data_IF_049722431075
#
_entry.id   IF_049722431075
#
_cell.length_a   1.000
_cell.length_b   1.000
_cell.length_c   1.000
_cell.angle_alpha   90.00
_cell.angle_beta   90.00
_cell.angle_gamma   90.00
#
_symmetry.space_group_name_H-M   'P 1'
#
loop_
_entity.id
_entity.type
_entity.pdbx_description
1 polymer ?
#
# COMPACT_ATOMS: atom_id res chain seq x y z
N UNK A 1 -19.06 -8.32 -1.11
CA UNK A 1 -18.95 -7.42 -0.21
C UNK A 1 -17.31 -6.49 -0.19
N UNK A 2 -16.01 -7.31 -0.22
CA UNK A 2 -15.19 -6.99 -0.28
C UNK A 2 -14.82 -5.60 -1.17
N UNK A 3 -15.06 -5.70 -2.76
CA UNK A 3 -14.97 -4.64 -3.40
C UNK A 3 -15.62 -3.22 -3.13
N UNK A 4 -16.56 -3.41 -2.33
CA UNK A 4 -17.62 -2.27 -1.45
C UNK A 4 -16.36 -1.22 -0.38
N UNK A 5 -16.23 -2.03 0.26
CA UNK A 5 -15.33 -2.07 1.41
C UNK A 5 -13.95 -0.99 0.73
N UNK A 6 -12.98 -1.80 -0.41
CA UNK A 6 -12.14 -1.74 -1.00
C UNK A 6 -12.36 -0.08 -1.30
N UNK A 7 -13.12 0.33 -1.81
CA UNK A 7 -13.54 1.39 -3.16
C UNK A 7 -13.79 2.62 -1.89
N UNK A 8 -14.80 2.33 -1.36
CA UNK A 8 -15.51 2.65 -0.73
C UNK A 8 -13.89 3.65 0.82
N UNK A 9 -12.96 2.68 1.42
CA UNK A 9 -11.48 2.87 1.55
C UNK A 9 -10.66 3.85 0.60
N UNK A 10 -10.25 3.43 -0.62
CA UNK A 10 -9.79 4.15 -1.73
C UNK A 10 -10.44 5.46 -1.89
N UNK A 11 -12.34 5.66 -2.12
CA UNK A 11 -12.86 7.29 -1.92
C UNK A 11 -12.17 8.09 -0.38
N UNK A 12 -12.43 7.40 0.58
CA UNK A 12 -12.34 7.98 2.03
C UNK A 12 -10.65 8.71 2.22
N UNK A 13 -9.99 7.66 1.86
CA UNK A 13 -8.55 8.01 1.83
C UNK A 13 -8.36 9.00 0.78
N UNK A 14 -8.84 9.20 -0.33
CA UNK A 14 -8.73 9.93 -1.38
C UNK A 14 -8.73 11.28 -0.99
N UNK A 15 -10.58 11.64 -0.34
CA UNK A 15 -10.68 12.73 0.18
C UNK A 15 -9.70 13.22 1.49
N UNK A 16 -9.77 12.63 1.61
CA UNK A 16 -8.66 13.26 3.55
C UNK A 16 -6.99 13.26 2.79
N UNK A 17 -6.73 12.92 1.59
CA UNK A 17 -5.74 13.16 0.69
C UNK A 17 -5.49 14.67 0.17
N UNK A 18 -6.89 14.99 -0.53
CA UNK A 18 -7.11 16.04 -0.95
C UNK A 18 -7.25 17.02 0.54
N UNK A 19 -8.15 17.08 0.99
CA UNK A 19 -8.18 17.99 2.73
C UNK A 19 -6.76 18.35 3.32
N UNK A 20 -6.05 17.33 3.41
CA UNK A 20 -4.65 17.55 4.12
C UNK A 20 -4.14 18.29 3.34
N UNK A 21 -4.02 18.51 1.74
CA UNK A 21 -3.39 19.17 0.79
C UNK A 21 -3.98 20.62 1.11
N UNK A 22 -5.33 20.50 0.98
CA UNK A 22 -5.65 22.08 1.14
C UNK A 22 -5.71 23.06 2.35
N UNK A 23 -5.53 22.25 3.46
CA UNK A 23 -5.45 22.80 4.42
C UNK A 23 -3.69 23.25 4.60
N UNK A 24 -3.28 22.61 3.94
CA UNK A 24 -1.59 22.72 4.55
C UNK A 24 -1.35 24.30 4.40
N UNK A 25 -0.50 24.32 5.91
CA UNK A 25 -0.27 25.31 6.27
C UNK A 25 1.77 25.70 5.04
N UNK A 26 2.13 24.74 4.79
CA UNK A 26 3.43 24.37 4.01
C UNK A 26 3.38 25.37 2.85
N UNK A 27 4.53 25.95 2.50
CA UNK A 27 4.35 26.26 0.97
C UNK A 27 4.50 25.40 -0.02
N UNK A 28 4.10 25.75 -1.47
CA UNK A 28 3.71 24.29 -1.91
C UNK A 28 4.95 23.48 -2.64
N UNK A 29 6.15 24.52 -2.44
CA UNK A 29 7.22 23.28 -2.90
C UNK A 29 7.89 22.76 -1.39
N UNK A 30 7.44 22.87 -0.57
CA UNK A 30 8.07 22.01 0.74
C UNK A 30 6.68 21.36 1.11
N UNK A 31 5.49 21.54 0.26
CA UNK A 31 4.26 20.32 0.37
C UNK A 31 4.25 19.61 -0.03
N UNK A 32 5.40 19.79 -1.82
CA UNK A 32 5.40 18.28 -2.52
C UNK A 32 6.55 17.89 -1.96
N UNK A 33 7.60 18.61 -1.49
CA UNK A 33 8.73 17.60 -0.98
C UNK A 33 8.15 16.70 0.07
N UNK A 34 7.23 17.31 1.10
CA UNK A 34 6.87 16.83 1.95
C UNK A 34 5.81 14.85 1.44
N UNK A 35 5.17 15.76 0.61
CA UNK A 35 3.96 14.64 0.08
C UNK A 35 5.10 13.74 -0.78
N UNK A 36 5.99 13.87 -1.50
CA UNK A 36 7.11 13.20 -2.50
C UNK A 36 7.65 11.74 -1.24
N UNK A 37 8.00 12.24 0.24
CA UNK A 37 8.56 12.01 1.27
C UNK A 37 7.66 10.72 1.51
N UNK A 38 6.33 11.40 2.01
CA UNK A 38 5.30 10.22 2.35
C UNK A 38 4.64 8.95 0.93
N UNK A 39 4.88 9.50 -0.20
CA UNK A 39 4.93 8.61 -1.30
C UNK A 39 5.97 7.52 -0.82
N UNK A 40 7.09 7.94 -0.82
CA UNK A 40 8.72 7.10 -0.61
C UNK A 40 8.22 5.92 0.45
N UNK A 41 8.12 6.85 1.90
CA UNK A 41 8.04 6.37 2.87
C UNK A 41 6.32 5.02 3.19
N UNK A 42 5.59 5.09 2.17
CA UNK A 42 4.81 4.34 2.02
C UNK A 42 5.09 3.33 1.39
N UNK A 43 5.97 3.50 0.45
CA UNK A 43 6.13 2.02 -0.20
C UNK A 43 7.15 1.44 0.42
N UNK A 44 8.00 2.23 1.04
CA UNK A 44 9.30 1.17 1.74
C UNK A 44 8.42 0.48 3.06
N UNK A 45 6.96 1.01 3.66
CA UNK A 45 6.69 0.23 4.85
C UNK A 45 5.24 -0.74 4.14
N UNK A 46 4.61 -0.64 3.02
CA UNK A 46 4.18 -1.50 2.25
C UNK A 46 5.63 -2.84 2.37
N UNK A 47 6.64 -2.37 1.61
CA UNK A 47 7.53 -3.83 1.40
C UNK A 47 7.43 -4.39 2.69
N UNK A 48 8.18 -3.67 3.57
CA UNK A 48 8.34 -4.17 5.78
C UNK A 48 7.18 -4.52 6.10
N UNK A 49 5.92 -4.20 5.93
CA UNK A 49 4.65 -4.39 6.86
C UNK A 49 4.55 -6.19 5.97
N UNK A 50 4.56 -6.06 4.91
CA UNK A 50 4.19 -7.29 3.65
C UNK A 50 5.26 -8.20 4.04
N UNK A 51 6.78 -7.86 4.20
CA UNK A 51 7.41 -9.24 4.50
C UNK A 51 7.46 -9.28 5.76
N UNK A 52 7.81 -8.94 6.80
CA UNK A 52 8.23 -8.90 8.52
C UNK A 52 7.03 -8.86 9.26
N UNK A 53 5.37 -8.61 8.92
CA UNK A 53 4.48 -8.30 9.30
C UNK A 53 3.70 -9.43 8.78
N UNK A 54 3.59 -9.28 7.62
CA UNK A 54 2.42 -10.51 6.95
C UNK A 54 2.74 -11.57 6.79
N UNK A 55 3.86 -11.72 6.72
CA UNK A 55 4.23 -13.37 6.31
C UNK A 55 5.08 -13.99 7.44
N UNK A 56 5.71 -13.46 8.27
CA UNK A 56 6.78 -13.44 9.18
C UNK A 56 5.66 -13.71 11.09
N UNK A 57 5.33 -12.40 11.11
CA UNK A 57 4.96 -11.79 12.84
C UNK A 57 3.14 -12.58 12.85
N UNK A 58 2.26 -12.26 11.96
CA UNK A 58 1.21 -12.45 11.24
C UNK A 58 0.90 -13.31 10.32
N UNK A 59 1.02 -13.99 10.50
CA UNK A 59 1.18 -15.15 8.76
C UNK A 59 -0.39 -15.84 8.58
N UNK A 60 -0.99 -15.62 9.62
CA UNK A 60 -2.68 -16.59 9.20
C UNK A 60 -3.25 -16.29 8.15
N UNK A 61 -4.16 -14.64 8.77
CA UNK A 61 -4.73 -14.22 7.73
C UNK A 61 -4.25 -13.46 6.15
N UNK A 62 -2.69 -13.47 6.22
CA UNK A 62 -2.05 -13.50 4.82
C UNK A 62 -2.37 -14.56 3.89
N UNK A 63 -1.95 -15.72 4.99
CA UNK A 63 -2.11 -17.06 4.04
C UNK A 63 -3.56 -17.54 3.93
N UNK A 64 -4.16 -17.33 4.58
CA UNK A 64 -5.90 -17.14 3.56
C UNK A 64 -6.16 -16.21 2.56
N UNK A 65 -5.74 -14.74 2.28
CA UNK A 65 -5.40 -14.38 1.46
C UNK A 65 -4.77 -15.15 0.12
N UNK A 66 -3.53 -15.65 0.83
CA UNK A 66 -2.81 -16.68 -0.39
C UNK A 66 -3.57 -17.74 -0.71
N UNK A 67 -4.73 -18.46 -0.09
CA UNK A 67 -5.28 -19.73 -0.58
C UNK A 67 -6.61 -19.19 -0.91
N UNK A 68 -7.37 -18.00 -0.84
CA UNK A 68 -7.89 -17.59 -1.25
C UNK A 68 -8.66 -15.66 -1.66
N UNK A 69 -7.96 -15.41 -3.08
CA UNK A 69 -7.39 -14.21 -3.16
C UNK A 69 -8.93 -12.90 -3.30
N UNK A 70 -10.03 -13.83 -2.93
CA UNK A 70 -11.42 -13.12 -2.78
C UNK A 70 -11.28 -12.50 -1.30
N UNK A 71 -10.81 -13.51 -0.36
CA UNK A 71 -10.66 -12.62 1.14
C UNK A 71 -9.54 -11.54 0.70
N UNK A 72 -10.38 -10.63 1.54
CA UNK A 72 -9.65 -9.14 1.87
C UNK A 72 -8.45 -9.67 2.59
N UNK A 73 -7.20 -8.87 2.68
CA UNK A 73 -6.23 -8.84 3.94
C UNK A 73 -6.90 -7.76 4.89
N UNK A 74 -7.64 -8.10 5.42
CA UNK A 74 -8.71 -7.67 6.53
C UNK A 74 -8.52 -7.48 8.09
N UNK A 75 -6.79 -7.72 8.19
CA UNK A 75 -6.17 -7.80 9.07
C UNK A 75 -5.75 -6.24 9.62
N UNK A 76 -5.64 -5.03 9.04
CA UNK A 76 -4.49 -4.41 9.39
C UNK A 76 -6.20 -2.66 8.82
N UNK A 77 -7.80 -3.18 9.13
CA UNK A 77 -8.55 -2.16 8.60
C UNK A 77 -8.63 -0.89 9.92
N UNK A 78 -8.49 -1.49 11.34
CA UNK A 78 -8.31 0.19 12.37
C UNK A 78 -6.65 0.05 12.37
N UNK A 79 -5.96 -0.45 12.31
CA UNK A 79 -4.71 -0.34 12.59
C UNK A 79 -3.94 0.85 11.77
N UNK A 80 -4.33 0.59 10.34
CA UNK A 80 -4.16 1.23 9.39
C UNK A 80 -3.90 2.75 9.88
N UNK A 81 -5.49 3.37 10.23
CA UNK A 81 -5.62 4.39 10.90
C UNK A 81 -5.38 4.99 12.05
N UNK A 82 -4.65 4.53 12.60
CA UNK A 82 -4.12 4.47 13.90
C UNK A 82 -2.29 4.98 13.48
N UNK A 83 -1.93 3.99 12.10
CA UNK A 83 0.04 4.52 11.77
C UNK A 83 -0.58 5.80 11.51
N UNK A 84 -1.97 5.90 10.74
CA UNK A 84 -1.96 7.43 9.77
C UNK A 84 -2.32 8.39 10.57
N UNK A 85 -3.10 8.49 11.85
CA UNK A 85 -2.74 9.30 12.96
C UNK A 85 -1.66 9.51 13.40
N UNK A 86 -0.60 8.75 13.75
CA UNK A 86 0.68 8.59 14.30
C UNK A 86 1.56 9.22 12.93
N UNK A 87 1.57 9.54 11.80
CA UNK A 87 2.02 9.88 11.04
C UNK A 87 1.87 11.46 10.90
N UNK A 88 0.16 11.80 10.59
CA UNK A 88 -0.28 12.78 10.61
C UNK A 88 0.60 13.81 11.94
N UNK A 89 0.30 13.24 13.33
CA UNK A 89 1.14 14.13 14.49
C UNK A 89 2.19 13.97 14.49
N UNK A 90 3.10 13.03 13.71
CA UNK A 90 4.51 12.95 13.92
C UNK A 90 5.34 14.04 12.46
N UNK A 91 4.62 13.89 11.61
CA UNK A 91 5.43 14.02 10.13
C UNK A 91 3.75 15.41 9.34
N UNK A 92 2.77 15.78 10.00
CA UNK A 92 2.01 16.35 9.46
C UNK A 92 1.01 15.74 8.26
N UNK A 93 0.32 16.65 7.91
CA UNK A 93 -0.73 16.20 6.63
C UNK A 93 -0.28 16.39 5.27
N UNK A 94 0.85 17.06 4.90
CA UNK A 94 1.84 16.74 3.63
C UNK A 94 2.46 15.70 3.41
N UNK A 95 2.74 15.45 4.29
CA UNK A 95 3.50 13.64 4.01
C UNK A 95 2.62 12.41 4.57
N UNK A 96 1.57 12.84 5.35
CA UNK A 96 0.29 11.79 5.36
C UNK A 96 -0.22 11.88 4.16
N UNK A 97 -0.58 12.77 3.34
CA UNK A 97 -0.87 12.99 1.78
C UNK A 97 -0.55 11.87 0.68
N UNK A 98 0.63 12.17 0.78
CA UNK A 98 1.72 11.58 0.01
C UNK A 98 1.45 9.76 0.59
N UNK A 99 1.73 9.84 1.54
CA UNK A 99 1.67 8.25 1.83
C UNK A 99 0.04 7.15 1.89
N UNK A 100 -1.17 8.75 2.25
CA UNK A 100 -2.66 8.13 1.88
C UNK A 100 -2.44 8.12 0.08
N UNK A 101 -1.82 8.59 -0.46
CA UNK A 101 -2.10 8.55 -2.46
C UNK A 101 -1.29 7.32 -2.79
N UNK A 102 0.05 6.98 -1.95
CA UNK A 102 0.81 5.57 -2.36
C UNK A 102 -0.59 4.61 -1.57
N UNK A 103 -0.81 4.76 -0.75
CA UNK A 103 -1.89 4.01 0.02
C UNK A 103 -2.84 2.96 -1.33
N UNK A 104 -3.65 4.23 -1.84
CA UNK A 104 -4.66 4.16 -2.69
C UNK A 104 -4.14 3.42 -3.85
N UNK A 105 -2.83 3.81 -4.36
CA UNK A 105 -1.94 3.24 -5.90
C UNK A 105 -1.90 1.66 -5.05
N UNK A 106 -1.50 1.33 -3.77
CA UNK A 106 -1.43 0.01 -3.21
C UNK A 106 -2.75 -0.77 -3.10
N UNK A 107 -3.86 0.10 -2.94
CA UNK A 107 -5.46 -0.65 -2.77
C UNK A 107 -5.37 -1.42 -4.35
N UNK A 108 -5.66 -0.41 -5.26
CA UNK A 108 -5.79 -0.29 -6.95
C UNK A 108 -4.75 -1.26 -7.26
N UNK A 109 -3.67 -1.55 -6.95
CA UNK A 109 -2.71 -2.37 -7.67
C UNK A 109 -3.27 -4.25 -7.27
N UNK A 110 -2.93 -4.05 -5.81
CA UNK A 110 -4.00 -5.45 -5.34
C UNK A 110 -5.08 -5.84 -6.14
N UNK A 111 -5.93 -5.14 -5.96
CA UNK A 111 -7.45 -5.87 -6.32
C UNK A 111 -7.04 -5.82 -7.95
N UNK A 112 -6.28 -5.01 -8.80
CA UNK A 112 -6.42 -5.31 -10.16
C UNK A 112 -5.96 -6.99 -10.21
N UNK A 113 -4.71 -6.82 -9.65
CA UNK A 113 -3.99 -8.31 -9.52
C UNK A 113 -4.12 -9.34 -9.22
N UNK A 114 -5.39 -9.27 -8.48
CA UNK A 114 -6.60 -10.38 -8.38
C UNK A 114 -8.04 -10.50 -9.26
N UNK A 115 -8.59 -9.26 -9.60
CA UNK A 115 -9.85 -9.36 -10.43
C UNK A 115 -9.80 -8.70 -11.40
N UNK A 116 -8.71 -7.59 -12.10
CA UNK A 116 -9.06 -7.06 -13.40
C UNK A 116 -7.33 -6.87 -13.98
N UNK A 117 -7.04 -8.63 -13.86
CA UNK A 117 -5.60 -8.37 -14.13
C UNK A 117 -4.90 -7.35 -15.84
N UNK A 118 -6.13 -7.12 -16.82
CA UNK A 118 -6.11 -6.06 -17.87
C UNK A 118 -5.79 -4.67 -17.31
N UNK A 119 -6.20 -4.51 -16.57
CA UNK A 119 -5.30 -2.89 -16.11
C UNK A 119 -4.40 -2.71 -15.27
N UNK A 120 -3.50 -3.54 -14.99
CA UNK A 120 -2.23 -3.67 -14.32
C UNK A 120 -1.06 -3.44 -15.68
N UNK A 121 0.26 -3.16 -15.44
CA UNK A 121 1.34 -3.34 -16.37
C UNK A 121 1.58 -5.03 -16.16
N UNK A 122 1.96 -5.49 -17.27
CA UNK A 122 2.53 -6.68 -16.99
C UNK A 122 3.49 -7.52 -15.93
N UNK A 123 4.43 -6.41 -15.79
CA UNK A 123 5.77 -6.51 -15.10
C UNK A 123 4.80 -6.27 -13.47
N UNK A 124 4.02 -5.82 -13.24
CA UNK A 124 3.58 -5.98 -11.41
C UNK A 124 2.61 -6.76 -11.69
N UNK A 125 1.48 -7.51 -12.77
CA UNK A 125 1.16 -8.57 -12.29
C UNK A 125 1.88 -9.77 -12.37
N UNK A 126 2.69 -9.94 -13.54
CA UNK A 126 3.71 -11.09 -13.07
C UNK A 126 4.82 -10.83 -11.49
N UNK A 127 4.91 -10.31 -11.04
CA UNK A 127 6.09 -9.92 -9.87
C UNK A 127 4.81 -10.08 -8.70
N UNK A 128 3.41 -10.44 -8.65
CA UNK A 128 2.56 -10.42 -8.06
C UNK A 128 2.10 -11.79 -7.85
N UNK A 129 1.96 -12.15 -9.01
CA UNK A 129 1.82 -13.84 -9.23
C UNK A 129 2.58 -14.53 -9.03
N UNK A 130 4.19 -14.49 -9.31
CA UNK A 130 5.30 -15.02 -8.75
C UNK A 130 5.06 -14.97 -7.14
N UNK A 131 4.88 -13.72 -6.18
CA UNK A 131 5.01 -14.16 -4.97
C UNK A 131 3.39 -14.68 -4.27
N UNK A 132 2.25 -14.57 -5.10
CA UNK A 132 1.67 -15.55 -4.68
C UNK A 132 1.61 -17.15 -5.08
N UNK A 133 2.59 -17.20 -5.77
CA UNK A 133 3.47 -18.82 -6.57
C UNK A 133 4.58 -19.05 -4.95
N UNK A 134 5.52 -18.03 -4.66
CA UNK A 134 6.79 -18.22 -3.67
C UNK A 134 6.75 -17.40 -3.14
N UNK A 135 5.90 -17.58 -2.13
CA UNK A 135 5.75 -16.39 -0.95
C UNK A 135 6.39 -15.70 -0.28
N UNK A 136 8.07 -16.27 0.07
CA UNK A 136 9.42 -15.95 -0.04
C UNK A 136 9.87 -14.91 -0.59
N UNK A 137 9.02 -14.20 -1.92
CA UNK A 137 9.76 -13.71 -2.62
C UNK A 137 8.94 -12.27 -3.17
N UNK A 138 9.53 -11.06 -3.70
CA UNK A 138 8.20 -10.26 -4.28
C UNK A 138 7.48 -9.79 -3.37
N UNK A 139 7.77 -8.90 -2.39
CA UNK A 139 6.93 -8.60 -1.62
C UNK A 139 6.19 -7.02 -1.94
N UNK A 140 7.07 -6.36 -2.80
CA UNK A 140 6.48 -5.79 -3.21
C UNK A 140 4.76 -5.29 -4.14
N UNK A 141 4.37 -4.58 -3.73
CA UNK A 141 2.80 -4.77 -4.61
C UNK A 141 2.54 -3.67 -5.39
N UNK A 142 2.81 -2.37 -4.95
CA UNK A 142 2.94 -1.11 -5.52
C UNK A 142 4.06 -1.26 -6.43
N UNK A 143 5.34 -1.58 -6.29
CA UNK A 143 6.58 -1.16 -6.74
C UNK A 143 7.32 -2.48 -6.54
N UNK A 144 8.38 -2.40 -7.73
CA UNK A 144 9.44 -3.82 -7.44
C UNK A 144 10.68 -3.02 -6.78
N UNK A 145 10.50 -1.65 -6.72
CA UNK A 145 12.08 -1.37 -6.30
C UNK A 145 12.11 -2.09 -4.84
N UNK A 146 11.74 -2.13 -3.74
CA UNK A 146 12.79 -2.09 -2.41
C UNK A 146 12.87 -3.89 -2.56
N UNK A 147 11.89 -4.97 -3.18
CA UNK A 147 12.66 -6.06 -3.84
C UNK A 147 13.96 -5.93 -4.31
N UNK A 148 13.97 -4.94 -5.30
CA UNK A 148 15.47 -4.77 -5.86
C UNK A 148 16.55 -4.40 -4.54
N UNK A 149 16.48 -3.34 -3.93
CA UNK A 149 17.02 -3.04 -3.39
C UNK A 149 17.32 -4.15 -1.52
N UNK A 150 16.69 -4.61 -1.74
CA UNK A 150 16.61 -5.91 -1.05
C UNK A 150 17.18 -7.32 -1.24
N UNK A 151 17.19 -7.56 -2.61
CA UNK A 151 17.55 -8.55 -2.93
C UNK A 151 16.06 -10.35 -3.21
N UNK A 152 15.19 -9.56 -2.92
CA UNK A 152 13.87 -10.48 -2.80
C UNK A 152 12.90 -10.39 -4.01
N UNK A 153 13.61 -9.64 -5.40
CA UNK A 153 13.24 -10.28 -6.91
C UNK A 153 13.05 -11.59 -7.42
N UNK A 154 12.22 -12.41 -8.09
CA UNK A 154 12.13 -13.52 -8.92
C UNK A 154 11.87 -13.16 -10.28
N UNK A 155 11.99 -13.44 -10.91
CA UNK A 155 12.06 -12.89 -12.44
C UNK A 155 11.00 -14.56 -13.10
#
# INVERSE_FOLDING_TARGET
>A
MTAIIYFGEMLVVSVLAIFLLAISPLRVAAAAASFAGGVVAWTLAEYLVHRFVLHDLAPRKHGIHHANPDEPVLTIFWQIWVCFALVYLIAGGALLAGALVAYVGYLFVHHCAHHAPDKLPLSLLNHHQIHHRFATRNYGVSTTLWDRVFGTVLR
#
